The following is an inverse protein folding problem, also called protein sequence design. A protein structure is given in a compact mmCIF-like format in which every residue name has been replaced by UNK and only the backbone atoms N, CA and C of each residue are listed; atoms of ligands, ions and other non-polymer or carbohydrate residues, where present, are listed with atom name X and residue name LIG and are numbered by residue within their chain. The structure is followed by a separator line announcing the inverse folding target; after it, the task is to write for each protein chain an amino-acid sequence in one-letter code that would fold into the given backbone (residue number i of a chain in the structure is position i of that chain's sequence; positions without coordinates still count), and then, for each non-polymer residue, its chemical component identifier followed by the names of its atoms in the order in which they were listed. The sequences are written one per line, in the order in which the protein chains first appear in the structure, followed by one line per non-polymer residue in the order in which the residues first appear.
data_IF_931014166822
#
_entry.id   IF_931014166822
#
_cell.length_a   1.000
_cell.length_b   1.000
_cell.length_c   1.000
_cell.angle_alpha   90.00
_cell.angle_beta   90.00
_cell.angle_gamma   90.00
#
_symmetry.space_group_name_H-M   'P 1'
#
loop_
_entity.id
_entity.type
_entity.pdbx_description
1 polymer ?
#
# COMPACT_ATOMS: atom_id res chain seq x y z
N UNK A 1 7.13 -6.55 23.00
CA UNK A 1 7.57 -5.52 22.42
C UNK A 1 6.74 -5.08 21.89
N UNK A 2 6.14 -3.55 22.04
CA UNK A 2 4.55 -3.29 21.37
C UNK A 2 4.30 -1.90 20.58
N UNK A 3 4.81 -1.90 19.53
CA UNK A 3 5.42 -1.15 18.76
C UNK A 3 4.33 -0.43 18.05
N UNK A 4 3.99 0.74 17.76
CA UNK A 4 2.98 1.54 17.62
C UNK A 4 2.91 1.17 15.67
N UNK A 5 4.53 1.47 14.67
CA UNK A 5 4.45 1.42 13.23
C UNK A 5 5.28 0.32 13.10
N UNK A 6 5.05 -0.35 12.13
CA UNK A 6 5.94 -1.68 11.32
C UNK A 6 6.15 -0.60 10.38
N UNK A 7 7.73 -0.57 9.56
CA UNK A 7 7.99 0.08 8.57
C UNK A 7 8.71 -1.45 7.72
N UNK A 8 8.42 -1.79 7.04
CA UNK A 8 8.95 -3.04 5.90
C UNK A 8 9.27 -2.25 4.64
N UNK A 9 10.32 -2.83 3.79
CA UNK A 9 10.70 -2.49 2.46
C UNK A 9 9.91 -3.96 1.71
N UNK A 10 9.18 -3.73 0.75
CA UNK A 10 8.44 -4.49 -0.46
C UNK A 10 7.75 -6.03 0.54
N UNK A 11 6.27 -6.10 -0.13
CA UNK A 11 5.17 -7.32 -0.27
C UNK A 11 5.72 -7.89 -1.37
N UNK A 12 5.65 -8.86 -1.02
CA UNK A 12 5.19 -10.18 -2.57
C UNK A 12 5.20 -11.29 -2.82
N UNK A 13 4.77 -11.59 -1.44
CA UNK A 13 4.09 -13.49 -0.67
C UNK A 13 3.11 -13.58 -0.36
N UNK A 14 2.30 -14.25 -0.13
CA UNK A 14 1.30 -14.42 0.65
C UNK A 14 1.69 -14.65 2.10
N UNK A 15 2.88 -15.08 2.67
CA UNK A 15 3.31 -14.85 3.99
C UNK A 15 3.57 -13.28 4.40
N UNK A 16 4.06 -12.72 3.39
CA UNK A 16 3.93 -11.21 3.94
C UNK A 16 2.57 -10.89 3.99
N UNK A 17 1.62 -11.17 3.01
CA UNK A 17 0.40 -10.62 3.47
C UNK A 17 -0.49 -11.20 4.38
N UNK A 18 -0.45 -12.13 4.90
CA UNK A 18 -0.82 -12.82 6.29
C UNK A 18 -0.10 -12.00 7.43
N UNK A 19 1.34 -12.23 7.26
CA UNK A 19 2.12 -11.19 8.55
C UNK A 19 1.72 -9.63 8.74
N UNK A 20 1.27 -9.41 7.16
CA UNK A 20 0.66 -7.89 7.91
C UNK A 20 -0.99 -7.59 8.07
N UNK A 21 -1.78 -8.52 7.89
CA UNK A 21 -3.05 -8.70 8.84
C UNK A 21 -2.92 -8.80 9.87
N UNK A 22 -1.86 -9.91 10.22
CA UNK A 22 -1.68 -10.44 11.61
C UNK A 22 -1.23 -9.04 12.70
N UNK A 23 -0.76 -8.14 11.63
CA UNK A 23 0.05 -7.29 12.41
C UNK A 23 -0.81 -5.86 12.67
N UNK A 24 -1.80 -5.61 11.70
CA UNK A 24 -2.91 -4.95 11.83
C UNK A 24 -3.83 -5.95 12.94
N UNK A 25 -4.05 -6.74 13.37
CA UNK A 25 -5.60 -7.15 14.24
C UNK A 25 -4.47 -7.28 15.78
N UNK A 26 -3.64 -6.29 15.78
CA UNK A 26 -2.65 -6.49 16.60
C UNK A 26 -2.83 -4.75 17.13
N UNK A 27 -3.50 -4.20 16.45
CA UNK A 27 -3.28 -2.46 16.73
C UNK A 27 -2.10 -2.12 16.04
N UNK A 28 -1.08 -2.32 15.21
CA UNK A 28 0.18 -1.82 14.66
C UNK A 28 -0.17 -1.57 13.16
N UNK A 29 0.29 0.09 13.22
CA UNK A 29 0.17 0.28 11.71
C UNK A 29 1.39 -0.33 10.77
N UNK A 30 1.32 -0.57 9.62
CA UNK A 30 2.06 -0.82 8.67
C UNK A 30 2.66 0.27 7.64
N UNK A 31 3.80 0.36 6.96
CA UNK A 31 3.90 0.76 5.70
C UNK A 31 5.18 0.11 5.05
N UNK A 32 5.17 -0.26 3.83
CA UNK A 32 5.48 -1.33 3.26
C UNK A 32 5.26 -0.64 1.62
N UNK A 33 6.09 -1.01 0.76
CA UNK A 33 6.34 -0.59 -0.82
C UNK A 33 5.62 -1.86 -1.61
N UNK A 34 5.06 -1.94 -2.69
CA UNK A 34 4.80 -2.83 -4.01
C UNK A 34 5.61 -1.96 -4.96
N UNK A 35 6.20 -3.21 -6.00
CA UNK A 35 6.46 -3.00 -7.22
C UNK A 35 4.82 -3.04 -7.88
N UNK A 36 4.65 -1.67 -8.77
CA UNK A 36 3.89 -1.99 -9.79
C UNK A 36 3.59 -0.19 -10.31
N UNK A 37 2.73 -0.41 -11.50
CA UNK A 37 2.12 1.01 -12.10
C UNK A 37 1.25 1.92 -11.44
N UNK A 38 0.80 1.17 -11.20
CA UNK A 38 -0.79 1.52 -10.19
C UNK A 38 -1.46 1.02 -9.66
N UNK A 39 -2.51 1.62 -8.89
CA UNK A 39 -3.36 0.66 -7.63
C UNK A 39 -4.07 -0.51 -8.22
N UNK A 40 -3.93 -0.66 -9.80
CA UNK A 40 -4.85 -1.70 -10.64
C UNK A 40 -3.96 -2.93 -10.56
N UNK A 41 -2.77 -2.78 -10.38
CA UNK A 41 -1.50 -3.53 -9.81
C UNK A 41 -2.26 -5.13 -8.80
N UNK A 42 -2.09 -4.19 -7.71
CA UNK A 42 -3.06 -4.27 -6.74
C UNK A 42 -3.88 -5.38 -6.80
N UNK A 43 -5.20 -4.86 -7.23
CA UNK A 43 -6.49 -5.67 -7.48
C UNK A 43 -5.93 -6.67 -8.47
N UNK A 44 -5.02 -7.02 -9.46
CA UNK A 44 -4.96 -8.04 -10.12
C UNK A 44 -3.96 -8.75 -10.00
N UNK A 45 -3.31 -8.72 -8.88
CA UNK A 45 -1.99 -9.38 -8.35
C UNK A 45 -3.22 -11.12 -7.12
N UNK A 46 -3.05 -11.73 -7.19
CA UNK A 46 -3.80 -12.47 -6.52
C UNK A 46 -3.17 -13.04 -5.01
N UNK A 47 -2.39 -12.82 -4.99
CA UNK A 47 -1.40 -12.28 -3.34
C UNK A 47 -1.82 -11.34 -2.76
N UNK A 48 -2.21 -10.32 -3.76
CA UNK A 48 -3.07 -8.87 -2.72
C UNK A 48 -4.42 -9.18 -2.28
N UNK A 49 -5.07 -10.01 -3.01
CA UNK A 49 -6.63 -10.54 -2.43
C UNK A 49 -6.91 -10.07 -0.91
N UNK A 50 -6.60 -10.89 -0.05
CA UNK A 50 -6.96 -10.41 0.85
C UNK A 50 -6.37 -9.57 1.72
N UNK A 51 -5.46 -8.58 1.47
CA UNK A 51 -5.05 -7.27 1.37
C UNK A 51 -6.35 -6.31 1.15
N UNK A 52 -6.89 -6.48 0.36
CA UNK A 52 -7.78 -5.97 -0.26
C UNK A 52 -9.03 -6.06 0.71
N UNK A 53 -9.49 -7.55 0.47
CA UNK A 53 -11.03 -7.97 1.01
C UNK A 53 -10.90 -7.44 2.68
N UNK A 54 -9.75 -7.66 2.94
CA UNK A 54 -9.70 -7.30 4.69
C UNK A 54 -9.25 -5.75 4.55
N UNK A 55 -9.70 -5.04 3.52
CA UNK A 55 -9.37 -3.36 3.72
C UNK A 55 -8.09 -3.13 4.67
N UNK A 56 -6.75 -3.46 4.51
CA UNK A 56 -5.70 -3.46 5.34
C UNK A 56 -5.23 -1.97 5.03
N UNK A 57 -5.38 -1.67 3.82
CA UNK A 57 -4.39 -0.42 3.65
C UNK A 57 -5.44 0.94 3.07
N UNK A 58 -5.82 1.78 4.20
CA UNK A 58 -6.13 3.04 4.16
C UNK A 58 -5.76 3.83 2.92
N UNK A 59 -4.92 4.45 2.40
CA UNK A 59 -3.68 5.45 1.81
C UNK A 59 -2.71 4.07 0.88
N UNK A 60 -2.74 4.88 -0.30
CA UNK A 60 -1.53 4.04 -1.47
C UNK A 60 -0.94 5.82 -1.71
N UNK A 61 0.68 5.76 -1.75
CA UNK A 61 1.28 6.91 -2.50
C UNK A 61 1.72 5.94 -3.99
N UNK A 62 1.24 6.69 -5.17
CA UNK A 62 2.00 5.86 -6.53
C UNK A 62 2.63 6.80 -6.71
N UNK A 63 4.28 6.57 -7.16
CA UNK A 63 5.37 7.01 -7.13
C UNK A 63 6.12 6.78 -8.44
N UNK A 64 6.79 7.74 -9.41
CA UNK A 64 7.64 7.38 -10.64
C UNK A 64 8.77 8.38 -10.24
N UNK A 65 9.27 8.09 -11.30
CA UNK A 65 10.71 9.00 -11.69
C UNK A 65 10.87 9.59 -12.69
N UNK A 66 9.35 10.17 -12.75
CA UNK A 66 9.66 11.40 -14.29
C UNK A 66 9.48 12.47 -14.42
N UNK A 67 9.36 13.10 -12.96
CA UNK A 67 10.27 14.92 -12.46
C UNK A 67 11.13 14.28 -11.83
N UNK A 68 12.36 12.85 -11.86
CA UNK A 68 13.20 12.11 -10.57
C UNK A 68 12.98 11.55 -9.75
N UNK A 69 13.45 11.18 -8.90
CA UNK A 69 13.37 9.75 -8.12
C UNK A 69 11.97 10.39 -7.03
N UNK A 70 11.19 9.87 -6.93
CA UNK A 70 10.07 9.80 -5.57
C UNK A 70 9.41 10.90 -6.05
N UNK A 71 8.87 10.98 -7.94
CA UNK A 71 7.92 11.89 -7.99
C UNK A 71 6.45 11.46 -7.70
N UNK A 72 6.16 12.31 -6.85
CA UNK A 72 4.08 11.32 -6.23
C UNK A 72 3.19 12.26 -7.62
N UNK A 73 2.42 11.06 -7.74
CA UNK A 73 1.94 11.25 -9.24
C UNK A 73 0.66 11.42 -8.72
N UNK A 74 -0.06 10.32 -7.48
CA UNK A 74 -1.10 10.88 -7.34
C UNK A 74 -1.20 9.63 -5.66
N UNK A 75 -1.94 10.32 -4.63
CA UNK A 75 -2.40 9.47 -3.66
C UNK A 75 -3.46 9.01 -4.09
N UNK A 76 -3.72 7.88 -3.70
CA UNK A 76 -4.95 7.16 -3.73
C UNK A 76 -5.70 6.84 -2.15
N UNK A 77 -7.23 7.23 -1.86
CA UNK A 77 -7.67 6.77 -1.21
C UNK A 77 -8.64 5.67 -0.88
N UNK A 78 -8.14 4.24 -0.06
CA UNK A 78 -8.80 3.12 -0.12
C UNK A 78 -10.41 3.32 -0.08
N UNK A 79 -10.80 4.27 1.08
CA UNK A 79 -12.07 4.47 2.10
C UNK A 79 -12.79 4.93 0.80
N UNK A 80 -12.48 6.12 0.27
CA UNK A 80 -13.32 7.27 -0.90
C UNK A 80 -13.18 6.51 -2.10
N UNK A 81 -12.40 5.42 -2.61
CA UNK A 81 -11.97 5.20 -3.63
C UNK A 81 -11.60 6.00 -4.86
N UNK A 82 -10.58 6.93 -4.38
CA UNK A 82 -10.28 7.76 -5.07
C UNK A 82 -9.23 8.60 -4.97
N UNK A 83 -8.61 9.26 -5.96
CA UNK A 83 -7.54 9.83 -5.50
C UNK A 83 -7.31 10.98 -5.41
N UNK A 84 -6.96 11.60 -4.45
CA UNK A 84 -7.14 12.83 -3.37
C UNK A 84 -5.94 13.75 -3.61
N UNK A 85 -5.12 13.31 -4.14
CA UNK A 85 -4.19 14.08 -4.43
C UNK A 85 -3.90 14.13 -5.44
N UNK A 86 -3.34 15.39 -6.61
CA UNK A 86 -3.12 14.87 -7.96
C UNK A 86 -1.90 16.04 -7.80
N UNK A 87 -0.81 15.48 -8.70
CA UNK A 87 0.51 16.64 -8.56
C UNK A 87 -0.63 17.82 -9.96
N UNK A 88 -0.44 19.09 -9.69
CA UNK A 88 -1.20 20.55 -10.64
C UNK A 88 -0.06 19.98 -11.58
N UNK A 89 -0.16 19.78 -12.80
CA UNK A 89 1.01 20.12 -13.60
C UNK A 89 1.28 21.63 -13.66
#
# INVERSE_FOLDING_TARGET
MAPEVIICDEIGTVRDTESIVAAMNSGVEVITSIHGYDISDLYNRPVFKEIIDNKVFKRAIVMSHKKGPGTIEYIYDFLEQKKIFKEVL
#
